data_IF_604203405148
#
_entry.id   IF_604203405148
#
_cell.length_a   1.000
_cell.length_b   1.000
_cell.length_c   1.000
_cell.angle_alpha   90.00
_cell.angle_beta   90.00
_cell.angle_gamma   90.00
#
_symmetry.space_group_name_H-M   'P 1'
#
loop_
_entity.id
_entity.type
_entity.pdbx_description
1 polymer ?
#
# COMPACT_ATOMS: atom_id res chain seq x y z
N UNK A 1 -29.90 70.67 -0.98
CA UNK A 1 -28.48 70.95 -0.18
C UNK A 1 -27.47 69.70 0.13
N UNK A 2 -26.50 70.57 -0.50
CA UNK A 2 -25.40 69.24 -0.43
C UNK A 2 -24.81 69.00 1.25
N UNK A 3 -24.51 67.47 1.26
CA UNK A 3 -23.61 67.07 2.36
C UNK A 3 -22.47 65.92 1.92
N UNK A 4 -21.44 66.73 1.66
CA UNK A 4 -20.00 65.86 1.34
C UNK A 4 -19.53 64.87 2.84
N UNK A 5 -19.36 63.73 2.12
CA UNK A 5 -18.62 63.02 3.32
C UNK A 5 -17.14 62.54 2.19
N UNK A 6 -16.92 62.91 3.16
CA UNK A 6 -14.88 62.87 3.01
C UNK A 6 -14.08 61.29 3.15
N UNK A 7 -13.36 61.00 2.00
CA UNK A 7 -12.80 59.59 2.10
C UNK A 7 -12.11 59.48 3.57
N UNK A 8 -12.20 58.01 3.77
CA UNK A 8 -11.28 58.15 4.81
C UNK A 8 -11.07 56.46 3.85
N UNK A 9 -9.57 56.37 4.02
CA UNK A 9 -8.50 55.20 3.48
C UNK A 9 -8.57 54.54 4.26
N UNK A 10 -9.62 53.40 4.99
CA UNK A 10 -8.99 51.81 5.27
C UNK A 10 -8.32 50.50 4.38
N UNK A 11 -7.33 50.91 4.22
CA UNK A 11 -6.77 49.42 3.72
C UNK A 11 -7.25 48.25 4.44
N UNK A 12 -7.81 47.57 4.19
CA UNK A 12 -7.92 46.33 3.83
C UNK A 12 -7.57 45.71 3.66
N UNK A 13 -6.11 45.00 4.44
CA UNK A 13 -5.65 43.62 3.88
C UNK A 13 -6.59 42.59 3.33
N UNK A 14 -6.83 42.55 2.50
CA UNK A 14 -7.14 41.49 1.71
C UNK A 14 -5.77 40.27 2.10
N UNK A 15 -6.43 39.25 3.57
CA UNK A 15 -6.08 38.12 3.94
C UNK A 15 -6.44 36.95 3.16
N UNK A 16 -5.87 37.33 1.47
CA UNK A 16 -6.05 35.73 0.81
C UNK A 16 -5.66 35.09 1.56
N UNK A 17 -7.14 34.67 2.34
CA UNK A 17 -7.19 32.81 2.96
C UNK A 17 -6.65 31.96 1.42
N UNK A 18 -5.85 31.24 1.37
CA UNK A 18 -5.30 30.26 0.58
C UNK A 18 -6.25 29.20 0.92
N UNK A 19 -7.26 29.01 0.10
CA UNK A 19 -7.34 28.07 0.08
C UNK A 19 -6.60 26.68 -0.43
N UNK A 20 -6.10 26.42 0.71
CA UNK A 20 -5.23 25.40 0.34
C UNK A 20 -5.97 24.12 0.27
N UNK A 21 -6.75 24.30 -0.99
CA UNK A 21 -7.51 22.64 -1.13
C UNK A 21 -5.86 21.47 -0.94
N UNK A 22 -5.75 21.32 0.19
CA UNK A 22 -4.93 20.25 1.27
C UNK A 22 -5.84 19.30 -0.05
N UNK A 23 -5.34 18.74 -0.98
CA UNK A 23 -5.61 16.98 -1.30
C UNK A 23 -4.91 16.60 -0.17
N UNK A 24 -5.39 16.36 1.00
CA UNK A 24 -4.82 15.41 1.63
C UNK A 24 -5.94 14.29 1.23
N UNK A 25 -5.50 13.40 0.09
CA UNK A 25 -5.47 12.37 0.24
C UNK A 25 -5.30 11.64 1.54
N UNK A 26 -5.60 12.33 2.65
CA UNK A 26 -6.17 11.30 3.57
C UNK A 26 -6.83 10.11 2.93
N UNK A 27 -6.58 8.79 2.85
CA UNK A 27 -7.17 7.41 2.84
C UNK A 27 -8.49 8.17 3.92
N UNK A 28 -9.17 8.70 3.56
CA UNK A 28 -10.71 9.36 4.24
C UNK A 28 -10.96 7.61 4.18
N UNK A 29 -10.42 7.43 5.23
CA UNK A 29 -10.92 6.16 5.63
C UNK A 29 -12.94 5.85 5.35
N UNK A 30 -13.15 5.94 4.53
CA UNK A 30 -14.30 5.55 3.97
C UNK A 30 -14.52 3.97 4.59
N UNK A 31 -15.01 4.33 5.78
CA UNK A 31 -15.03 2.75 6.70
C UNK A 31 -16.92 2.57 5.99
N UNK A 32 -15.95 1.57 5.13
CA UNK A 32 -16.95 0.35 4.25
C UNK A 32 -17.16 -0.36 4.88
N UNK A 33 -18.71 -0.83 5.32
CA UNK A 33 -18.95 -1.64 6.33
C UNK A 33 -18.92 -3.58 5.21
N UNK A 34 -17.35 -3.83 5.63
CA UNK A 34 -17.45 -5.39 5.51
C UNK A 34 -19.13 -5.95 6.77
N UNK A 35 -19.75 -6.04 5.73
CA UNK A 35 -21.23 -6.20 6.50
C UNK A 35 -21.12 -7.72 6.85
N UNK A 36 -21.57 -8.50 8.28
CA UNK A 36 -21.57 -9.79 8.71
C UNK A 36 -22.66 -10.41 7.52
N UNK A 37 -22.18 -11.65 6.92
CA UNK A 37 -23.10 -12.50 6.06
C UNK A 37 -23.86 -13.36 7.36
N UNK A 38 -25.36 -12.76 6.90
CA UNK A 38 -26.25 -13.66 8.18
C UNK A 38 -26.05 -14.73 7.77
N UNK A 39 -25.96 -15.26 6.72
CA UNK A 39 -26.00 -16.60 5.99
C UNK A 39 -24.87 -17.44 6.43
N UNK A 40 -23.56 -17.61 6.91
CA UNK A 40 -22.54 -18.13 7.25
C UNK A 40 -23.00 -18.83 8.51
N UNK A 41 -23.13 -20.06 8.53
CA UNK A 41 -23.47 -20.96 9.74
C UNK A 41 -22.33 -21.61 10.33
N UNK A 42 -21.44 -21.66 9.43
CA UNK A 42 -20.18 -22.08 10.10
C UNK A 42 -18.90 -21.18 10.21
N UNK A 43 -18.72 -21.08 11.71
CA UNK A 43 -16.80 -20.54 11.77
C UNK A 43 -15.74 -21.03 11.31
N UNK A 44 -15.88 -21.72 10.37
CA UNK A 44 -14.61 -22.28 9.56
C UNK A 44 -14.37 -22.08 8.27
N UNK A 45 -15.58 -21.87 8.17
CA UNK A 45 -15.82 -21.75 6.63
C UNK A 45 -16.50 -19.77 6.04
N UNK A 46 -15.32 -19.17 4.93
CA UNK A 46 -15.44 -17.91 4.56
C UNK A 46 -15.87 -18.61 3.02
N UNK A 47 -17.00 -18.71 3.10
CA UNK A 47 -17.82 -18.04 1.79
C UNK A 47 -17.73 -19.98 1.12
N UNK A 48 -17.42 -20.71 1.21
CA UNK A 48 -17.13 -22.19 1.21
C UNK A 48 -15.16 -23.17 1.39
N UNK A 49 -15.25 -21.60 1.36
CA UNK A 49 -13.08 -22.01 1.22
C UNK A 49 -12.90 -22.33 2.93
N UNK A 50 -12.51 -23.50 3.34
CA UNK A 50 -11.89 -23.59 4.64
C UNK A 50 -11.05 -22.67 5.47
N UNK A 51 -11.19 -22.25 6.50
CA UNK A 51 -10.25 -21.80 7.47
C UNK A 51 -9.34 -22.50 8.05
N UNK A 52 -8.15 -23.12 7.79
CA UNK A 52 -6.88 -23.56 8.50
C UNK A 52 -6.63 -23.28 10.17
N UNK A 53 -6.86 -21.83 10.07
CA UNK A 53 -6.78 -20.86 10.89
C UNK A 53 -7.06 -19.25 11.06
N UNK A 54 -7.35 -18.78 11.78
CA UNK A 54 -7.64 -17.18 12.53
C UNK A 54 -6.75 -16.44 13.44
N UNK A 55 -6.02 -15.93 12.96
CA UNK A 55 -5.22 -14.99 14.74
C UNK A 55 -5.82 -13.44 14.50
N UNK A 56 -5.98 -13.15 16.09
CA UNK A 56 -5.76 -11.89 16.00
C UNK A 56 -5.05 -11.29 17.16
N UNK A 57 -4.81 -10.22 17.03
CA UNK A 57 -3.86 -9.53 17.71
C UNK A 57 -4.56 -7.67 18.21
N UNK A 58 -4.77 -7.23 18.96
CA UNK A 58 -5.32 -6.22 19.59
C UNK A 58 -3.76 -5.30 20.96
N UNK A 59 -4.13 -4.66 20.59
CA UNK A 59 -2.52 -3.64 21.18
C UNK A 59 -3.47 -2.33 21.82
N UNK A 60 -4.59 -1.78 21.25
CA UNK A 60 -4.66 -0.93 21.80
C UNK A 60 -6.45 -0.73 22.79
N UNK A 61 -6.21 0.03 23.63
CA UNK A 61 -7.35 -0.30 25.02
C UNK A 61 -8.61 -0.50 24.32
N UNK A 62 -9.24 -0.32 23.17
CA UNK A 62 -10.51 -0.38 22.35
C UNK A 62 -10.53 -0.77 21.25
N UNK A 63 -9.16 -1.17 20.67
CA UNK A 63 -8.88 -1.89 19.65
C UNK A 63 -9.05 -1.35 18.12
N UNK A 64 -9.78 0.08 18.27
CA UNK A 64 -10.18 1.02 17.30
C UNK A 64 -9.40 1.58 16.16
N UNK A 65 -7.98 1.58 16.69
CA UNK A 65 -6.93 2.13 16.58
C UNK A 65 -5.55 1.54 16.08
N UNK A 66 -5.97 -0.56 15.80
CA UNK A 66 -4.85 -0.97 15.51
C UNK A 66 -4.82 -1.45 13.88
N UNK A 67 -4.12 -0.91 12.98
CA UNK A 67 -4.12 -1.28 11.62
C UNK A 67 -2.66 -2.10 11.40
N UNK A 68 -3.30 -3.05 10.16
CA UNK A 68 -2.21 -3.51 9.35
C UNK A 68 -2.07 -3.56 7.76
N UNK A 69 -0.77 -3.37 7.19
CA UNK A 69 -0.85 -2.97 6.22
C UNK A 69 -0.15 -3.90 4.37
N UNK A 70 0.60 -4.76 5.53
CA UNK A 70 1.26 -5.93 5.24
C UNK A 70 1.66 -7.01 6.01
N UNK A 71 1.54 -7.95 5.11
CA UNK A 71 1.88 -9.45 5.98
C UNK A 71 2.74 -9.83 4.85
N UNK A 72 4.37 -10.82 5.17
CA UNK A 72 4.75 -11.28 4.39
C UNK A 72 5.51 -12.52 5.47
N UNK A 73 5.41 -13.39 4.91
CA UNK A 73 6.28 -14.95 4.91
C UNK A 73 7.61 -14.71 5.16
N UNK A 74 8.43 -15.11 6.21
CA UNK A 74 9.55 -15.62 7.23
C UNK A 74 10.02 -16.53 6.88
N UNK A 75 11.73 -16.53 6.66
CA UNK A 75 12.39 -17.52 6.06
C UNK A 75 12.41 -19.09 7.06
N UNK A 76 11.61 -18.62 8.55
CA UNK A 76 11.39 -19.93 9.43
C UNK A 76 9.96 -20.50 8.91
N UNK A 77 9.11 -19.88 8.36
CA UNK A 77 8.00 -20.00 7.68
C UNK A 77 6.39 -19.29 8.44
N UNK A 78 7.01 -18.69 9.45
CA UNK A 78 6.34 -17.91 9.95
C UNK A 78 5.82 -16.75 9.58
N UNK A 79 5.54 -15.37 10.18
CA UNK A 79 5.21 -14.45 9.74
C UNK A 79 5.43 -12.76 9.93
N UNK A 80 5.77 -11.88 9.15
CA UNK A 80 6.07 -10.69 9.79
C UNK A 80 4.99 -9.27 9.20
N UNK A 81 4.20 -8.96 10.45
CA UNK A 81 3.64 -8.04 10.23
C UNK A 81 3.59 -6.54 10.69
N UNK A 82 2.97 -5.53 9.04
CA UNK A 82 3.56 -4.21 9.47
C UNK A 82 2.35 -3.30 9.91
N UNK A 83 2.34 -2.43 10.86
CA UNK A 83 0.96 -1.74 11.19
C UNK A 83 1.40 -0.39 11.70
N UNK A 84 0.47 -0.51 12.61
CA UNK A 84 0.34 0.61 13.49
C UNK A 84 -0.49 0.66 14.88
N UNK A 85 -0.59 0.57 16.08
CA UNK A 85 -1.36 0.39 17.23
C UNK A 85 -1.39 2.08 17.93
N UNK A 86 -2.58 2.92 17.92
CA UNK A 86 -2.61 4.38 18.64
C UNK A 86 -1.44 5.32 18.32
N UNK A 87 -1.17 5.16 16.96
CA UNK A 87 -0.42 6.30 16.09
C UNK A 87 1.06 5.52 16.31
N UNK A 88 1.43 4.63 17.01
CA UNK A 88 2.44 3.99 17.39
C UNK A 88 2.80 2.84 16.44
N UNK A 89 3.76 3.23 15.23
CA UNK A 89 4.61 1.77 14.28
C UNK A 89 4.39 0.38 14.89
N UNK A 90 3.88 -0.30 14.69
CA UNK A 90 3.98 -1.88 15.05
C UNK A 90 4.41 -2.40 13.88
N UNK A 91 5.33 -3.32 14.37
CA UNK A 91 5.77 -5.28 13.98
C UNK A 91 5.45 -6.09 14.89
N UNK A 92 4.71 -7.36 13.80
CA UNK A 92 4.28 -8.46 14.98
C UNK A 92 5.19 -9.36 13.83
N UNK A 93 5.58 -10.53 14.60
CA UNK A 93 6.16 -11.57 14.64
C UNK A 93 5.78 -13.09 14.81
N UNK A 94 5.39 -13.54 13.70
CA UNK A 94 4.49 -15.12 14.42
C UNK A 94 5.31 -16.49 13.59
N UNK A 95 4.97 -17.40 14.60
CA UNK A 95 5.00 -18.54 13.89
C UNK A 95 4.38 -19.30 12.34
N UNK A 96 4.82 -20.42 12.18
CA UNK A 96 4.04 -20.84 11.18
C UNK A 96 2.44 -21.15 11.24
N UNK A 97 1.97 -21.46 12.62
CA UNK A 97 0.89 -21.65 13.15
C UNK A 97 0.20 -20.09 12.75
N UNK A 98 0.40 -19.05 13.01
CA UNK A 98 0.50 -17.94 13.40
C UNK A 98 -0.27 -16.96 14.83
N UNK A 99 0.81 -17.74 15.32
CA UNK A 99 1.32 -17.41 17.22
C UNK A 99 1.87 -16.92 17.01
N UNK A 100 1.64 -15.12 18.14
CA UNK A 100 2.58 -14.04 18.32
C UNK A 100 3.79 -14.95 19.00
N UNK A 101 5.37 -14.91 18.16
CA UNK A 101 6.21 -14.63 18.62
C UNK A 101 6.90 -13.57 19.47
N UNK A 102 7.03 -12.23 18.36
CA UNK A 102 7.24 -10.98 19.51
C UNK A 102 6.28 -9.93 18.75
N UNK A 103 6.24 -8.65 19.24
CA UNK A 103 5.58 -7.43 19.01
C UNK A 103 6.74 -6.67 19.25
N UNK A 104 7.34 -5.20 18.59
CA UNK A 104 7.43 -3.76 18.58
C UNK A 104 6.86 -3.01 18.73
N UNK A 105 7.15 -2.37 19.26
CA UNK A 105 6.46 -0.83 19.03
C UNK A 105 7.25 0.44 18.72
N UNK A 106 7.57 1.31 17.37
CA UNK A 106 8.32 1.89 17.42
C UNK A 106 7.97 3.16 17.31
N UNK A 107 8.46 4.37 17.74
CA UNK A 107 8.08 5.79 17.80
C UNK A 107 6.71 6.33 17.97
N UNK A 108 6.05 6.84 18.36
CA UNK A 108 5.02 7.33 18.45
C UNK A 108 4.63 8.42 17.25
N UNK A 109 3.56 8.92 16.90
CA UNK A 109 3.11 9.24 15.34
C UNK A 109 3.58 8.60 14.24
N UNK A 110 3.98 6.86 14.25
CA UNK A 110 4.23 6.02 12.82
C UNK A 110 3.41 5.37 12.62
N UNK A 111 3.24 5.51 11.42
CA UNK A 111 2.68 4.31 10.77
C UNK A 111 3.24 3.43 9.63
N UNK A 112 3.70 1.85 9.88
CA UNK A 112 4.71 0.88 8.62
C UNK A 112 3.37 0.44 7.41
N UNK A 113 4.17 0.80 6.94
CA UNK A 113 3.10 0.33 5.78
C UNK A 113 3.51 -0.62 4.93
N UNK A 114 4.57 -1.08 4.66
CA UNK A 114 5.59 -1.83 4.45
C UNK A 114 6.55 -2.97 5.13
N UNK A 115 7.08 -4.24 5.03
CA UNK A 115 7.69 -4.88 6.05
C UNK A 115 8.16 -5.97 4.70
N UNK A 116 10.02 -5.78 4.74
CA UNK A 116 10.71 -7.29 4.34
C UNK A 116 11.09 -8.09 5.20
N UNK A 117 11.38 -9.41 5.38
CA UNK A 117 12.26 -9.85 5.87
C UNK A 117 13.77 -9.80 4.93
N UNK A 118 15.14 -9.95 5.42
CA UNK A 118 16.21 -9.05 4.83
C UNK A 118 17.07 -10.41 4.95
N UNK A 119 18.21 -10.35 3.87
CA UNK A 119 18.82 -11.82 3.95
C UNK A 119 20.22 -11.73 5.28
N UNK A 120 19.87 -10.83 6.11
CA UNK A 120 20.60 -11.01 7.61
C UNK A 120 20.03 -11.82 8.31
N UNK A 121 18.65 -11.80 8.04
CA UNK A 121 17.38 -12.38 8.77
C UNK A 121 17.04 -10.92 9.72
N UNK A 122 17.17 -9.92 10.01
CA UNK A 122 16.50 -8.92 9.96
C UNK A 122 15.60 -8.18 9.53
N UNK A 123 14.91 -7.31 9.72
CA UNK A 123 13.73 -7.04 8.84
C UNK A 123 13.78 -5.11 8.77
N UNK A 124 13.42 -5.12 7.19
CA UNK A 124 13.19 -3.52 6.67
C UNK A 124 11.92 -3.16 6.87
N UNK A 125 11.32 -2.16 7.33
CA UNK A 125 10.28 -1.25 7.03
C UNK A 125 10.42 0.40 7.09
N UNK A 126 8.84 0.46 5.99
CA UNK A 126 8.99 1.73 5.76
C UNK A 126 7.53 2.49 5.83
N UNK A 127 7.07 3.31 6.04
CA UNK A 127 6.27 4.81 6.25
C UNK A 127 6.49 6.24 6.42
N UNK A 128 5.67 6.26 7.27
CA UNK A 128 5.43 7.57 7.56
C UNK A 128 6.15 8.04 9.70
N UNK A 129 6.41 8.92 9.65
CA UNK A 129 6.34 9.45 10.61
C UNK A 129 5.80 11.30 10.78
N UNK A 130 4.59 11.36 11.83
CA UNK A 130 3.74 12.02 12.16
C UNK A 130 4.47 13.30 13.23
N UNK A 131 4.83 14.32 12.90
CA UNK A 131 5.50 15.26 13.70
C UNK A 131 4.37 16.50 14.62
N UNK A 132 4.17 15.54 15.77
CA UNK A 132 2.74 16.28 16.34
C UNK A 132 3.05 17.49 17.11
N UNK A 133 4.25 17.92 17.38
CA UNK A 133 4.83 19.35 18.36
C UNK A 133 4.87 20.79 17.46
N UNK A 134 4.37 20.82 16.53
CA UNK A 134 4.43 22.12 15.93
C UNK A 134 3.33 22.46 14.71
N UNK A 135 2.79 23.16 15.02
CA UNK A 135 1.64 23.97 13.55
C UNK A 135 2.91 24.06 12.27
N UNK A 136 2.30 22.96 11.13
CA UNK A 136 3.15 23.38 10.06
C UNK A 136 4.46 22.79 9.62
N UNK A 137 4.41 21.39 10.49
CA UNK A 137 5.30 20.55 10.50
C UNK A 137 4.07 19.08 9.65
N UNK A 138 5.14 18.54 8.89
CA UNK A 138 4.10 17.80 7.91
C UNK A 138 5.14 16.11 7.90
N UNK A 139 3.85 15.42 7.80
CA UNK A 139 4.42 13.77 7.35
C UNK A 139 5.65 13.91 6.96
N UNK A 140 6.81 13.02 7.55
CA UNK A 140 8.12 12.58 7.02
C UNK A 140 8.35 10.76 6.65
N UNK A 141 9.05 10.33 5.76
CA UNK A 141 9.34 9.23 5.87
C UNK A 141 10.05 8.63 6.51
N UNK A 142 9.41 7.53 7.24
CA UNK A 142 10.17 6.65 7.93
C UNK A 142 10.94 5.59 7.41
N UNK A 143 11.93 5.25 7.71
CA UNK A 143 12.58 3.94 7.18
C UNK A 143 13.16 3.55 8.35
N UNK A 144 12.97 2.19 8.89
CA UNK A 144 13.63 1.12 9.81
C UNK A 144 14.33 0.26 9.93
N UNK A 145 15.36 -0.61 10.35
CA UNK A 145 16.26 -1.73 9.96
C UNK A 145 15.85 -2.62 11.02
N UNK A 146 15.82 -3.26 11.24
CA UNK A 146 15.72 -4.32 12.81
C UNK A 146 16.36 -5.58 12.41
N UNK A 147 17.39 -6.07 13.80
CA UNK A 147 18.17 -7.62 13.76
C UNK A 147 16.36 -8.58 13.52
N UNK A 148 16.58 -9.91 13.88
CA UNK A 148 15.79 -11.08 13.22
C UNK A 148 14.41 -10.81 14.82
N UNK A 149 15.48 -10.22 15.78
CA UNK A 149 14.07 -10.13 17.20
C UNK A 149 13.57 -8.88 17.33
N UNK A 150 13.58 -7.85 16.07
CA UNK A 150 12.61 -6.80 16.25
C UNK A 150 13.29 -5.74 17.05
N UNK A 151 14.79 -5.48 17.47
CA UNK A 151 15.18 -4.81 17.91
C UNK A 151 16.13 -4.14 16.91
N UNK A 152 15.73 -2.43 17.03
CA UNK A 152 16.56 -1.29 16.24
C UNK A 152 17.78 -1.68 16.14
N UNK A 153 18.10 -1.74 14.55
CA UNK A 153 19.63 -1.55 14.03
C UNK A 153 19.84 0.16 14.06
N UNK A 154 19.18 0.19 12.73
CA UNK A 154 19.04 1.65 12.82
C UNK A 154 17.46 2.05 12.29
N UNK A 155 17.04 3.31 12.55
CA UNK A 155 15.99 3.80 11.86
C UNK A 155 16.40 5.35 11.58
N UNK A 156 15.64 5.80 10.67
CA UNK A 156 15.65 7.59 10.19
C UNK A 156 14.62 8.08 10.27
N UNK A 157 14.16 8.92 10.19
CA UNK A 157 12.84 10.07 9.39
C UNK A 157 13.47 10.98 8.38
N UNK A 158 13.22 11.28 7.58
CA UNK A 158 13.45 12.27 6.24
C UNK A 158 12.23 12.95 5.62
N UNK A 159 12.08 14.08 4.74
CA UNK A 159 11.52 14.30 4.30
C UNK A 159 11.27 15.76 3.94
N UNK A 160 10.64 17.06 3.21
CA UNK A 160 10.74 18.10 3.45
C UNK A 160 9.94 18.98 4.20
N UNK A 161 10.86 19.86 4.29
CA UNK A 161 10.26 20.76 5.43
C UNK A 161 8.74 21.81 5.51
N UNK A 162 8.54 21.65 4.13
CA UNK A 162 6.91 22.01 4.50
C UNK A 162 6.25 21.22 3.45
N UNK A 163 6.27 19.69 3.37
CA UNK A 163 4.94 19.22 2.52
C UNK A 163 4.97 17.29 3.47
N UNK A 164 4.20 17.13 2.49
CA UNK A 164 3.87 15.73 2.96
C UNK A 164 4.91 14.63 1.95
N UNK A 165 5.71 14.10 3.15
CA UNK A 165 6.49 12.68 2.55
C UNK A 165 6.14 11.68 3.11
N UNK A 166 5.96 10.66 2.29
CA UNK A 166 5.51 9.03 2.81
C UNK A 166 6.33 7.82 2.13
N UNK A 167 6.66 6.67 2.28
CA UNK A 167 7.30 5.49 1.73
C UNK A 167 5.66 4.31 1.81
N UNK A 168 5.91 4.04 0.58
CA UNK A 168 4.69 3.20 0.46
C UNK A 168 5.44 1.58 0.12
N UNK A 169 6.25 0.75 -0.08
CA UNK A 169 6.81 -0.23 -0.21
C UNK A 169 8.23 -0.16 -0.22
N UNK A 170 9.17 -1.26 0.47
CA UNK A 170 10.29 -1.27 0.81
C UNK A 170 11.02 -2.72 -0.13
N UNK A 171 12.08 -2.72 -0.72
CA UNK A 171 12.45 -4.30 -1.17
C UNK A 171 14.08 -4.52 -0.77
N UNK A 172 14.75 -5.05 -0.54
CA UNK A 172 16.09 -5.46 -0.35
C UNK A 172 15.92 -5.97 -2.03
N UNK A 173 17.40 -5.15 -2.24
CA UNK A 173 17.58 -5.44 -3.72
C UNK A 173 19.02 -6.41 -3.86
N UNK A 174 19.02 -7.42 -4.77
CA UNK A 174 19.92 -8.40 -4.98
C UNK A 174 21.10 -8.20 -4.57
N UNK A 175 21.56 -7.01 -4.77
CA UNK A 175 23.08 -6.45 -3.86
C UNK A 175 23.23 -6.22 -2.62
N UNK A 176 22.27 -6.16 -1.76
CA UNK A 176 22.09 -6.40 -0.48
C UNK A 176 21.72 -4.71 0.10
N UNK A 177 21.34 -4.13 -0.92
CA UNK A 177 20.68 -2.43 -0.52
C UNK A 177 19.19 -2.59 -0.24
N UNK A 178 18.68 -1.31 0.12
CA UNK A 178 16.93 -1.33 0.04
C UNK A 178 16.53 -0.28 -0.73
N UNK A 179 15.48 -0.27 -1.53
CA UNK A 179 14.96 0.59 -2.10
C UNK A 179 13.84 0.78 -1.77
N UNK A 180 13.26 1.71 -1.59
CA UNK A 180 11.92 2.43 -1.04
C UNK A 180 11.15 3.53 -2.43
N UNK A 181 9.37 3.24 -2.66
CA UNK A 181 8.41 4.10 -3.10
C UNK A 181 7.71 5.38 -2.51
N UNK A 182 7.19 5.64 -3.04
CA UNK A 182 6.35 6.70 -2.09
C UNK A 182 6.28 7.75 -2.95
N UNK A 183 6.02 8.83 -2.00
CA UNK A 183 5.47 9.90 -2.53
C UNK A 183 7.02 11.55 -2.10
N UNK A 184 7.32 11.90 -2.98
CA UNK A 184 8.26 13.14 -2.51
C UNK A 184 7.97 14.56 -2.75
N UNK A 185 7.51 15.26 -2.27
CA UNK A 185 6.83 17.04 -2.16
C UNK A 185 8.24 17.66 -1.99
N UNK A 186 8.72 18.51 -3.02
CA UNK A 186 9.90 19.25 -2.62
C UNK A 186 9.80 20.50 -2.95
N UNK A 187 8.27 20.85 -3.64
CA UNK A 187 7.72 22.32 -4.17
C UNK A 187 6.48 22.85 -3.41
N UNK A 188 5.54 22.13 -2.75
CA UNK A 188 4.43 21.94 -1.86
C UNK A 188 2.88 22.44 -2.84
N UNK A 189 3.18 21.33 -4.00
CA UNK A 189 2.12 21.85 -4.98
C UNK A 189 1.97 20.47 -6.32
N UNK A 190 3.40 19.77 -5.96
CA UNK A 190 3.65 18.61 -7.11
C UNK A 190 4.06 17.55 -6.12
N UNK A 191 3.49 16.71 -5.45
CA UNK A 191 3.92 15.30 -5.10
C UNK A 191 5.03 14.79 -6.47
N UNK A 192 5.67 13.98 -6.44
CA UNK A 192 6.18 12.88 -6.91
C UNK A 192 6.63 11.81 -6.93
N UNK A 193 6.24 11.07 -6.92
CA UNK A 193 6.54 9.63 -7.18
C UNK A 193 8.46 9.27 -7.21
N UNK A 194 8.56 8.63 -6.38
CA UNK A 194 10.04 8.20 -6.13
C UNK A 194 10.62 7.34 -6.01
N UNK A 195 11.75 6.94 -6.12
CA UNK A 195 12.69 5.98 -6.14
C UNK A 195 13.90 6.56 -4.80
N UNK A 196 14.22 5.72 -4.03
CA UNK A 196 15.44 6.47 -3.73
C UNK A 196 16.10 5.10 -2.79
N UNK A 197 17.49 4.49 -3.20
CA UNK A 197 18.39 3.69 -2.82
C UNK A 197 19.49 3.59 -1.63
N UNK A 198 18.95 3.03 -0.13
CA UNK A 198 19.78 3.10 1.00
C UNK A 198 20.70 2.10 0.93
N UNK A 199 21.65 2.26 1.65
CA UNK A 199 22.67 0.76 1.91
C UNK A 199 22.08 0.59 3.02
N UNK A 200 22.78 -1.24 3.34
CA UNK A 200 22.62 -1.47 4.66
C UNK A 200 22.56 -1.06 5.96
N UNK A 201 23.39 0.24 5.95
CA UNK A 201 23.61 0.96 6.97
C UNK A 201 23.03 1.78 6.65
N UNK A 202 22.01 2.20 6.50
CA UNK A 202 21.01 3.23 5.95
C UNK A 202 21.00 4.76 5.21
N UNK A 203 22.62 4.72 4.92
CA UNK A 203 23.25 5.95 3.86
C UNK A 203 22.99 5.84 2.70
N UNK A 204 22.27 7.33 2.65
CA UNK A 204 21.74 7.39 1.11
C UNK A 204 22.56 7.33 -0.01
N UNK A 205 22.30 6.35 -1.10
CA UNK A 205 22.71 5.90 -2.26
C UNK A 205 22.79 6.90 -4.05
N UNK A 206 21.66 7.19 -3.70
CA UNK A 206 20.71 7.71 -4.56
C UNK A 206 19.20 7.81 -4.21
N UNK A 207 18.89 8.64 -5.26
CA UNK A 207 17.30 9.26 -5.31
C UNK A 207 17.04 9.69 -6.80
N UNK A 208 15.58 9.12 -7.04
CA UNK A 208 14.94 9.34 -8.35
C UNK A 208 13.96 9.83 -7.87
N UNK A 209 13.01 11.05 -9.04
CA UNK A 209 11.56 11.27 -8.94
C UNK A 209 11.18 10.89 -10.51
N UNK A 210 10.09 10.78 -10.22
CA UNK A 210 9.26 10.17 -11.62
C UNK A 210 7.73 11.36 -12.02
N UNK A 211 7.98 12.34 -12.40
CA UNK A 211 6.87 13.83 -12.07
C UNK A 211 6.30 12.86 -13.85
N UNK A 212 4.59 12.93 -13.92
CA UNK A 212 4.12 13.23 -15.01
C UNK A 212 2.85 14.56 -14.51
N UNK A 213 2.68 15.04 -13.90
CA UNK A 213 1.60 15.78 -13.85
C UNK A 213 1.92 16.50 -12.19
N UNK A 214 0.86 17.02 -11.59
CA UNK A 214 0.58 17.43 -10.20
C UNK A 214 0.08 16.43 -9.04
N UNK A 215 0.67 15.78 -8.08
CA UNK A 215 0.01 14.91 -7.44
C UNK A 215 0.48 13.34 -7.78
N UNK A 216 2.00 12.57 -7.55
CA UNK A 216 2.10 11.40 -8.29
C UNK A 216 2.51 10.73 -7.05
N UNK A 217 2.33 9.26 -7.23
CA UNK A 217 2.17 8.70 -6.02
C UNK A 217 2.91 7.28 -6.21
N UNK A 218 4.34 6.49 -5.85
CA UNK A 218 4.78 5.85 -6.20
C UNK A 218 4.00 4.30 -4.97
N UNK A 219 3.45 3.28 -5.37
CA UNK A 219 2.61 2.68 -4.28
C UNK A 219 3.12 1.04 -4.29
N UNK A 220 3.52 0.70 -5.61
CA UNK A 220 4.29 -0.95 -4.95
C UNK A 220 5.82 -0.55 -5.74
N UNK A 221 6.45 -1.44 -5.80
CA UNK A 221 7.77 -1.87 -5.81
C UNK A 221 8.49 -3.22 -6.27
N UNK A 222 9.20 -3.55 -6.85
CA UNK A 222 9.61 -4.80 -7.21
C UNK A 222 10.57 -4.74 -7.93
N UNK A 223 11.93 -5.88 -7.76
CA UNK A 223 12.91 -6.07 -8.45
C UNK A 223 12.93 -7.46 -9.40
N UNK A 224 13.41 -7.02 -10.80
CA UNK A 224 13.45 -8.24 -11.81
C UNK A 224 14.87 -8.78 -11.53
N UNK A 225 14.76 -10.17 -12.02
CA UNK A 225 15.88 -10.99 -11.83
C UNK A 225 16.89 -10.29 -12.56
N UNK A 226 16.88 -9.82 -13.71
CA UNK A 226 17.99 -8.67 -14.15
C UNK A 226 18.47 -7.54 -13.26
N UNK A 227 17.62 -7.04 -12.06
CA UNK A 227 18.11 -6.24 -11.19
C UNK A 227 17.44 -4.82 -12.08
N UNK A 228 16.57 -4.54 -12.56
CA UNK A 228 15.77 -3.34 -13.06
C UNK A 228 14.58 -3.48 -12.19
N UNK A 229 14.53 -2.07 -11.86
CA UNK A 229 13.42 -1.67 -10.65
C UNK A 229 11.64 -1.73 -11.69
N UNK A 230 11.00 -1.75 -10.87
CA UNK A 230 9.63 -1.80 -11.73
C UNK A 230 8.75 -0.91 -10.69
N UNK A 231 8.40 0.21 -10.51
CA UNK A 231 7.26 1.14 -9.45
C UNK A 231 5.79 1.00 -10.79
N UNK A 232 4.88 0.76 -9.70
CA UNK A 232 3.76 1.59 -10.32
C UNK A 232 2.96 2.50 -9.34
N UNK A 233 2.10 3.12 -9.57
CA UNK A 233 1.36 4.37 -9.13
C UNK A 233 0.60 5.13 -9.54
N UNK A 234 0.19 6.00 -8.91
CA UNK A 234 -0.68 7.08 -10.03
C UNK A 234 0.00 8.30 -10.11
N UNK A 235 -0.97 9.14 -11.15
CA UNK A 235 -0.28 10.67 -11.43
C UNK A 235 -2.00 11.49 -11.24
N UNK A 236 -2.24 11.83 -10.51
CA UNK A 236 -2.99 13.18 -10.58
C UNK A 236 -3.68 14.22 -11.57
N UNK A 237 -4.75 15.00 -12.01
CA UNK A 237 -4.47 15.58 -12.62
C UNK A 237 -5.27 17.27 -11.93
N UNK A 238 -5.09 18.39 -12.70
CA UNK A 238 -5.89 19.84 -11.55
C UNK A 238 -7.19 19.37 -11.73
N UNK A 239 -8.08 18.81 -12.46
CA UNK A 239 -9.43 18.74 -12.68
C UNK A 239 -9.74 16.88 -11.76
N UNK A 240 -8.47 16.42 -10.84
CA UNK A 240 -9.34 15.54 -10.53
C UNK A 240 -9.25 13.92 -11.13
N UNK A 241 -8.88 14.34 -12.29
CA UNK A 241 -8.52 12.88 -13.15
C UNK A 241 -7.42 12.64 -12.37
N UNK A 242 -7.19 10.78 -12.40
CA UNK A 242 -6.24 10.14 -12.35
C UNK A 242 -5.54 9.26 -13.71
N UNK A 243 -4.49 9.05 -13.77
CA UNK A 243 -3.74 8.28 -14.39
C UNK A 243 -2.68 7.25 -13.82
N UNK A 244 -3.19 6.33 -13.77
CA UNK A 244 -1.96 5.46 -13.64
C UNK A 244 -0.80 5.06 -14.58
N UNK A 245 0.66 4.97 -13.55
CA UNK A 245 1.87 4.81 -14.61
C UNK A 245 2.60 3.59 -13.93
N UNK A 246 3.38 3.05 -15.20
CA UNK A 246 4.33 2.09 -14.39
C UNK A 246 5.85 2.75 -15.25
N UNK A 247 6.75 2.48 -14.60
CA UNK A 247 8.28 2.91 -14.88
C UNK A 247 9.41 1.54 -14.81
N UNK A 248 9.86 1.34 -15.45
CA UNK A 248 11.07 0.52 -15.29
C UNK A 248 12.55 1.82 -15.49
N UNK A 249 13.52 1.37 -14.98
CA UNK A 249 13.72 1.88 -14.08
C UNK A 249 15.51 0.73 -13.87
N UNK A 250 16.94 1.08 -14.50
CA UNK A 250 17.58 0.10 -14.04
C UNK A 250 18.17 0.54 -12.58
N UNK A 251 19.40 -0.73 -11.60
CA UNK A 251 19.40 -0.74 -10.76
C UNK A 251 20.13 0.76 -10.01
N UNK A 252 20.93 1.86 -10.41
CA UNK A 252 20.95 2.82 -10.41
C UNK A 252 19.74 3.98 -10.34
N UNK A 253 18.47 3.42 -10.63
CA UNK A 253 17.49 4.06 -10.61
C UNK A 253 17.28 5.08 -12.15
N UNK A 254 18.02 4.75 -13.12
CA UNK A 254 17.77 5.55 -14.21
C UNK A 254 16.86 4.99 -14.93
N UNK A 255 15.95 6.13 -15.52
CA UNK A 255 14.41 5.56 -16.03
C UNK A 255 15.27 4.79 -17.52
N UNK A 256 14.67 3.69 -18.10
CA UNK A 256 14.24 2.71 -18.66
C UNK A 256 13.30 2.83 -19.80
N UNK A 257 12.05 3.60 -19.18
CA UNK A 257 11.18 3.86 -19.96
C UNK A 257 9.76 3.92 -18.67
N UNK A 258 8.94 5.23 -19.12
CA UNK A 258 7.57 4.97 -18.58
C UNK A 258 6.43 4.65 -19.17
N UNK A 259 5.83 4.34 -18.79
CA UNK A 259 3.81 4.04 -19.26
C UNK A 259 3.35 4.47 -18.71
N UNK A 260 2.28 5.59 -19.03
CA UNK A 260 0.94 6.06 -18.52
C UNK A 260 -0.32 4.89 -19.04
N UNK A 261 -0.99 5.18 -18.47
CA UNK A 261 -2.62 4.97 -19.39
C UNK A 261 -2.80 5.60 -20.70
N UNK A 262 -3.18 4.45 -21.74
CA UNK A 262 -3.31 4.80 -23.02
C UNK A 262 -4.91 4.47 -23.30
N UNK A 263 -5.99 4.06 -22.78
CA UNK A 263 -7.13 3.61 -23.20
C UNK A 263 -8.03 3.21 -22.18
N UNK A 264 -7.94 3.48 -20.68
CA UNK A 264 -8.97 3.28 -19.97
C UNK A 264 -8.79 4.92 -19.60
N UNK A 265 -10.77 5.21 -18.81
CA UNK A 265 -10.89 6.48 -18.16
C UNK A 265 -9.80 6.16 -16.61
N UNK A 266 -10.24 7.23 -15.73
CA UNK A 266 -9.30 7.45 -14.24
C UNK A 266 -8.81 5.86 -14.16
N UNK A 267 -8.02 5.49 -13.78
CA UNK A 267 -7.28 4.39 -13.09
C UNK A 267 -5.71 4.66 -12.75
N UNK A 268 -6.19 3.83 -11.70
CA UNK A 268 -4.40 4.01 -10.19
C UNK A 268 -4.20 2.68 -10.01
N UNK A 269 -2.45 2.39 -9.96
CA UNK A 269 -1.92 1.12 -9.50
C UNK A 269 -1.67 0.86 -8.42
N UNK A 270 -1.78 0.05 -7.71
CA UNK A 270 -1.59 -0.26 -6.16
C UNK A 270 -0.93 -1.40 -5.99
N UNK A 271 -0.47 -2.49 -6.70
CA UNK A 271 0.62 -3.69 -6.45
C UNK A 271 1.23 -3.67 -7.82
N UNK A 272 2.22 -4.66 -8.18
CA UNK A 272 2.58 -5.33 -9.00
C UNK A 272 3.31 -6.25 -8.54
N UNK A 273 3.39 -7.63 -9.55
CA UNK A 273 3.98 -8.63 -9.66
C UNK A 273 4.71 -9.11 -10.99
N UNK A 274 5.54 -9.90 -10.95
CA UNK A 274 6.45 -10.33 -12.06
C UNK A 274 5.40 -11.23 -12.66
N UNK A 275 5.09 -11.57 -13.77
CA UNK A 275 4.39 -12.52 -14.97
C UNK A 275 5.24 -13.71 -14.78
N UNK A 276 5.33 -14.75 -14.59
CA UNK A 276 5.79 -16.19 -14.68
C UNK A 276 6.50 -16.33 -16.35
N UNK A 277 5.17 -15.55 -16.97
CA UNK A 277 5.91 -16.12 -18.29
C UNK A 277 6.46 -15.12 -19.00
N UNK A 278 6.83 -13.88 -18.24
CA UNK A 278 7.84 -12.67 -18.61
C UNK A 278 6.84 -11.40 -18.63
N UNK A 279 7.31 -10.33 -17.83
CA UNK A 279 6.56 -9.18 -17.78
C UNK A 279 6.51 -8.50 -16.69
N UNK A 280 5.00 -7.93 -16.56
CA UNK A 280 4.41 -7.72 -15.16
C UNK A 280 3.02 -7.40 -15.13
N UNK A 281 2.40 -7.62 -14.47
CA UNK A 281 0.93 -7.31 -13.73
C UNK A 281 0.73 -6.80 -12.65
N UNK A 282 -0.16 -5.75 -12.72
CA UNK A 282 -0.19 -4.71 -11.85
C UNK A 282 -1.61 -4.43 -11.45
N UNK A 283 -2.62 -4.20 -10.44
CA UNK A 283 -3.60 -4.31 -9.86
C UNK A 283 -3.76 -3.23 -8.97
N UNK A 284 -5.16 -2.76 -9.45
CA UNK A 284 -5.62 -1.37 -8.79
C UNK A 284 -7.10 -1.03 -9.08
N UNK A 285 -7.40 0.02 -9.49
CA UNK A 285 -8.90 0.73 -9.73
C UNK A 285 -8.51 1.39 -11.27
N UNK A 286 -10.20 1.08 -11.64
CA UNK A 286 -10.36 2.25 -12.95
C UNK A 286 -12.00 3.04 -12.86
N UNK A 287 -12.17 3.63 -13.51
CA UNK A 287 -13.53 4.06 -13.62
C UNK A 287 -13.69 5.17 -12.32
N UNK A 288 -12.76 5.80 -11.78
CA UNK A 288 -13.06 6.78 -11.00
C UNK A 288 -13.36 6.15 -9.32
N UNK A 289 -12.21 5.36 -9.44
CA UNK A 289 -12.60 4.23 -8.05
C UNK A 289 -13.65 2.93 -7.80
N UNK A 290 -14.24 3.17 -9.09
CA UNK A 290 -15.59 2.19 -8.78
C UNK A 290 -15.40 1.18 -9.38
N UNK A 291 -13.90 0.57 -9.56
CA UNK A 291 -13.77 -1.03 -10.46
C UNK A 291 -12.46 -1.56 -10.33
N UNK A 292 -12.49 -2.78 -10.12
CA UNK A 292 -11.45 -3.59 -10.18
C UNK A 292 -10.61 -3.43 -11.60
N UNK A 293 -9.29 -3.14 -11.36
CA UNK A 293 -8.56 -3.36 -12.55
C UNK A 293 -6.93 -4.22 -12.86
N UNK A 294 -6.87 -4.76 -13.61
CA UNK A 294 -6.03 -5.57 -13.90
C UNK A 294 -4.91 -5.21 -15.13
N UNK A 295 -3.98 -5.35 -15.27
CA UNK A 295 -3.00 -4.74 -16.37
C UNK A 295 -1.36 -5.57 -16.48
N UNK A 296 -1.27 -6.45 -17.52
CA UNK A 296 -0.31 -6.87 -17.93
C UNK A 296 0.46 -5.95 -18.96
N UNK A 297 2.03 -5.76 -19.00
CA UNK A 297 3.01 -5.26 -19.64
C UNK A 297 4.15 -6.13 -20.06
N UNK A 298 4.35 -6.26 -20.94
CA UNK A 298 5.54 -7.15 -21.29
C UNK A 298 7.08 -6.05 -20.70
N UNK A 299 8.03 -6.84 -21.08
CA UNK A 299 9.28 -6.14 -20.63
C UNK A 299 9.42 -4.85 -21.46
N UNK A 300 8.81 -4.48 -22.30
CA UNK A 300 9.32 -3.55 -23.12
C UNK A 300 8.03 -2.22 -22.58
N UNK A 301 7.78 -2.74 -21.74
CA UNK A 301 5.77 -1.90 -21.20
C UNK A 301 5.42 -2.22 -22.38
N UNK A 302 4.94 -2.70 -23.28
CA UNK A 302 3.62 -2.51 -24.02
C UNK A 302 2.55 -3.60 -23.47
N UNK A 303 1.07 -3.41 -23.20
CA UNK A 303 0.22 -3.95 -22.52
C UNK A 303 0.01 -5.13 -23.81
N UNK A 304 0.10 -6.43 -22.90
CA UNK A 304 -0.67 -7.44 -23.64
C UNK A 304 -2.08 -7.99 -23.35
N UNK A 305 -2.06 -7.16 -22.14
CA UNK A 305 -4.04 -7.37 -21.92
C UNK A 305 -3.99 -5.91 -20.64
N UNK A 306 -5.31 -5.91 -20.29
CA UNK A 306 -6.17 -5.22 -18.77
C UNK A 306 -7.22 -5.52 -19.02
N UNK A 307 -7.85 -5.63 -18.11
CA UNK A 307 -9.21 -6.16 -17.48
C UNK A 307 -9.69 -4.54 -16.36
N UNK A 308 -10.90 -4.73 -16.99
CA UNK A 308 -11.51 -3.63 -16.13
C UNK A 308 -12.97 -4.15 -15.25
N UNK A 309 -13.08 -4.74 -14.66
CA UNK A 309 -13.99 -5.40 -13.81
C UNK A 309 -15.50 -4.70 -13.12
N UNK A 310 -16.41 -4.49 -14.12
CA UNK A 310 -17.36 -3.33 -14.16
C UNK A 310 -18.76 -3.89 -13.04
N UNK A 311 -19.03 -4.25 -12.03
CA UNK A 311 -19.64 -4.83 -11.26
C UNK A 311 -20.36 -3.51 -10.69
N UNK A 312 -22.17 -4.16 -10.79
CA UNK A 312 -22.81 -2.94 -10.31
C UNK A 312 -23.06 -2.24 -9.13
N UNK A 313 -22.23 -2.18 -7.77
CA UNK A 313 -22.55 -2.20 -6.73
C UNK A 313 -21.08 -1.89 -6.13
N UNK A 314 -20.24 -1.61 -6.71
CA UNK A 314 -18.66 -1.55 -5.61
C UNK A 314 -18.05 -0.37 -6.55
N UNK A 315 -17.43 0.66 -4.88
CA UNK A 315 -16.51 1.57 -5.43
C UNK A 315 -14.93 0.97 -4.80
N UNK A 316 -14.38 0.29 -5.21
CA UNK A 316 -13.51 -0.72 -5.16
C UNK A 316 -12.08 -0.88 -6.00
N UNK A 317 -11.27 -1.49 -5.36
CA UNK A 317 -9.93 -1.63 -6.46
C UNK A 317 -9.16 -2.97 -5.09
N UNK A 318 -7.97 -3.19 -6.00
CA UNK A 318 -7.24 -4.61 -5.73
C UNK A 318 -6.16 -3.57 -4.97
N UNK A 319 -5.57 -4.24 -4.07
CA UNK A 319 -4.59 -3.28 -3.07
C UNK A 319 -3.45 -4.13 -3.24
N UNK A 320 -3.40 -5.79 -3.13
CA UNK A 320 -2.20 -6.54 -3.63
C UNK A 320 -2.44 -7.53 -4.51
N UNK A 321 -1.31 -8.13 -5.07
CA UNK A 321 -1.11 -9.16 -6.11
C UNK A 321 -0.31 -9.91 -6.37
N UNK A 322 -0.51 -11.59 -6.38
CA UNK A 322 0.99 -12.61 -6.12
C UNK A 322 0.51 -13.02 -7.56
N UNK A 323 1.75 -13.71 -8.45
CA UNK A 323 1.42 -14.53 -8.73
C UNK A 323 1.10 -16.03 -8.29
N UNK A 324 0.56 -17.02 -8.65
CA UNK A 324 -0.17 -18.63 -8.48
C UNK A 324 0.59 -19.64 -8.62
N UNK A 325 1.12 -20.03 -7.82
CA UNK A 325 1.88 -21.23 -8.21
C UNK A 325 0.77 -22.39 -9.59
N UNK A 326 -0.66 -22.05 -9.33
CA UNK A 326 -1.61 -23.04 -10.04
C UNK A 326 -1.83 -21.99 -11.76
N UNK A 327 -0.95 -21.00 -11.67
CA UNK A 327 -1.38 -19.85 -13.22
C UNK A 327 -2.28 -19.04 -12.19
N UNK A 328 -1.94 -17.98 -13.07
CA UNK A 328 -2.82 -16.92 -12.95
C UNK A 328 -2.37 -16.14 -11.44
N UNK A 329 -3.25 -15.12 -10.76
CA UNK A 329 -2.97 -14.66 -10.04
C UNK A 329 -3.57 -14.45 -8.54
N UNK A 330 -3.44 -14.46 -7.14
CA UNK A 330 -4.49 -13.84 -6.36
C UNK A 330 -4.47 -12.19 -5.83
N UNK A 331 -5.47 -12.11 -5.25
CA UNK A 331 -5.31 -10.88 -5.10
C UNK A 331 -6.62 -10.42 -3.92
N UNK A 332 -6.05 -9.23 -3.85
CA UNK A 332 -7.25 -8.77 -2.24
C UNK A 332 -7.55 -7.45 -2.79
N UNK A 333 -8.88 -6.91 -2.25
CA UNK A 333 -9.28 -5.63 -2.31
C UNK A 333 -10.01 -5.02 -0.83
N UNK A 334 -10.44 -3.94 -0.99
CA UNK A 334 -10.52 -2.99 0.33
C UNK A 334 -12.01 -3.49 0.38
N UNK A 335 -12.98 -4.26 -0.17
CA UNK A 335 -14.11 -5.40 0.56
C UNK A 335 -13.99 -6.43 1.04
N UNK A 336 -12.53 -6.76 1.36
CA UNK A 336 -12.13 -8.44 1.84
C UNK A 336 -12.79 -9.54 0.51
N UNK A 337 -12.40 -8.40 -0.46
CA UNK A 337 -12.69 -10.23 -1.38
C UNK A 337 -11.31 -10.22 -1.78
N UNK A 338 -10.90 -12.36 -1.38
CA UNK A 338 -10.08 -12.92 -2.05
C UNK A 338 -10.67 -13.42 -3.38
N UNK A 339 -9.70 -12.90 -4.95
CA UNK A 339 -9.79 -13.15 -6.14
C UNK A 339 -8.83 -13.95 -6.78
N UNK A 340 -9.39 -15.08 -7.48
CA UNK A 340 -8.13 -15.97 -8.01
C UNK A 340 -8.57 -15.71 -9.54
N UNK A 341 -7.49 -15.30 -10.64
CA UNK A 341 -7.50 -14.99 -11.56
C UNK A 341 -7.06 -16.24 -12.68
N UNK A 342 -7.16 -16.36 -13.58
CA UNK A 342 -6.49 -16.90 -14.78
C UNK A 342 -5.11 -16.72 -15.44
N UNK A 343 -4.85 -16.51 -16.16
CA UNK A 343 -2.97 -16.13 -16.71
C UNK A 343 -3.78 -14.64 -17.32
N UNK A 344 -4.84 -14.57 -18.11
CA UNK A 344 -5.18 -13.39 -18.78
C UNK A 344 -6.15 -12.51 -18.06
N UNK A 345 -6.30 -12.92 -16.43
CA UNK A 345 -6.99 -11.79 -16.10
C UNK A 345 -8.16 -11.94 -15.72
N UNK A 346 -8.48 -13.28 -16.65
CA UNK A 346 -10.31 -13.90 -16.25
C UNK A 346 -10.42 -14.12 -14.80
N UNK A 347 -11.57 -14.01 -13.88
CA UNK A 347 -11.51 -14.35 -12.78
C UNK A 347 -12.19 -15.56 -12.62
N UNK A 348 -11.60 -16.56 -12.15
CA UNK A 348 -11.98 -18.00 -11.54
C UNK A 348 -12.98 -17.93 -10.66
N UNK A 349 -13.00 -17.52 -9.14
CA UNK A 349 -13.21 -17.55 -8.37
C UNK A 349 -13.27 -15.85 -7.56
N UNK A 350 -14.01 -15.23 -6.96
CA UNK A 350 -13.94 -14.43 -5.96
C UNK A 350 -14.85 -14.38 -4.89
N UNK A 351 -14.46 -14.81 -3.54
CA UNK A 351 -14.68 -14.52 -2.77
C UNK A 351 -14.71 -14.01 -1.12
N UNK A 352 -15.87 -13.39 -0.69
CA UNK A 352 -15.52 -12.16 0.73
C UNK A 352 -15.28 -12.83 2.02
N UNK A 353 -13.65 -11.99 2.57
CA UNK A 353 -13.91 -12.66 3.60
C UNK A 353 -14.90 -11.80 4.58
N UNK A 354 -14.23 -11.86 6.29
CA UNK A 354 -15.07 -11.41 7.30
C UNK A 354 -14.06 -10.44 7.60
N UNK A 355 -12.80 -10.09 7.22
CA UNK A 355 -12.00 -9.09 7.47
C UNK A 355 -11.63 -8.23 6.87
N UNK A 356 -10.87 -7.03 7.16
CA UNK A 356 -10.40 -6.45 5.80
C UNK A 356 -8.81 -6.36 5.76
N UNK A 357 -8.75 -6.76 4.56
CA UNK A 357 -7.28 -7.42 4.05
C UNK A 357 -6.81 -6.25 3.06
N UNK A 358 -5.38 -6.48 3.16
CA UNK A 358 -4.35 -5.82 2.60
C UNK A 358 -3.30 -6.58 1.74
N UNK A 359 -3.07 -7.49 2.31
CA UNK A 359 -2.26 -8.33 1.84
C UNK A 359 -1.87 -9.63 1.71
N UNK A 360 -1.55 -10.81 0.62
CA UNK A 360 -2.29 -11.90 0.80
C UNK A 360 -0.66 -12.96 -0.17
N UNK A 361 -0.31 -13.75 0.51
CA UNK A 361 0.43 -14.60 0.46
C UNK A 361 0.04 -15.98 0.07
N UNK A 362 0.71 -16.79 -1.18
CA UNK A 362 0.35 -18.19 -1.53
C UNK A 362 1.68 -18.88 -0.66
N UNK A 363 1.70 -19.39 0.16
CA UNK A 363 2.17 -20.74 0.78
C UNK A 363 2.86 -21.59 -0.10
N UNK A 364 4.11 -22.15 0.08
CA UNK A 364 4.82 -23.83 -0.60
C UNK A 364 3.49 -24.90 -0.83
N UNK A 365 2.57 -25.01 0.54
CA UNK A 365 1.42 -26.00 0.30
C UNK A 365 0.37 -25.92 -0.27
N UNK A 366 0.42 -24.47 -0.97
CA UNK A 366 -0.76 -23.92 -1.86
C UNK A 366 -1.53 -23.27 -1.12
N UNK A 367 -1.42 -23.32 0.08
CA UNK A 367 -2.49 -22.35 1.30
C UNK A 367 -2.54 -20.73 0.51
N UNK A 368 -3.35 -20.12 1.39
CA UNK A 368 -3.42 -18.70 1.25
C UNK A 368 -3.80 -18.06 2.69
N UNK A 369 -2.46 -16.67 2.63
CA UNK A 369 -2.89 -16.42 4.03
C UNK A 369 -3.12 -15.02 3.51
N UNK A 370 -4.02 -14.20 4.25
CA UNK A 370 -4.34 -13.01 4.20
C UNK A 370 -4.21 -12.24 5.66
N UNK A 371 -3.64 -10.67 5.60
CA UNK A 371 -3.65 -10.18 6.23
C UNK A 371 -4.44 -8.59 6.10
N UNK A 372 -4.61 -8.42 7.64
CA UNK A 372 -5.70 -6.80 7.48
C UNK A 372 -5.55 -6.65 9.17
N UNK A 373 -6.71 -5.97 9.27
CA UNK A 373 -7.47 -5.35 10.53
C UNK A 373 -8.78 -5.62 10.24
N UNK A 374 -9.44 -6.28 11.17
CA UNK A 374 -10.67 -6.35 11.71
C UNK A 374 -11.87 -5.36 11.78
N UNK A 375 -12.86 -5.26 11.57
CA UNK A 375 -14.30 -4.25 11.97
C UNK A 375 -14.77 -4.67 13.29
N UNK A 376 -15.39 -3.93 13.82
CA UNK A 376 -16.26 -3.65 14.87
C UNK A 376 -17.00 -2.88 14.39
N UNK A 377 -18.43 -3.17 14.63
CA UNK A 377 -19.62 -2.28 14.73
C UNK A 377 -19.72 -1.21 14.55
N UNK A 378 -20.07 -0.12 13.47
CA UNK A 378 -19.86 1.14 13.81
C UNK A 378 -17.86 2.03 14.08
N UNK A 379 -17.37 1.32 14.05
CA UNK A 379 -15.82 1.98 13.92
C UNK A 379 -14.93 1.37 12.87
N UNK A 380 -13.89 2.60 12.77
CA UNK A 380 -12.98 2.38 12.27
C UNK A 380 -12.15 1.44 11.78
N UNK A 381 -11.78 1.00 12.87
CA UNK A 381 -10.80 0.06 13.20
C UNK A 381 -11.24 -1.11 13.94
N UNK A 382 -10.00 -2.23 13.97
CA UNK A 382 -10.32 -3.39 14.88
C UNK A 382 -9.30 -4.42 14.86
N UNK A 383 -8.84 -5.70 15.54
CA UNK A 383 -7.78 -6.18 15.98
C UNK A 383 -7.42 -6.42 14.49
N UNK A 384 -5.75 -6.34 14.80
CA UNK A 384 -5.04 -7.34 13.44
C UNK A 384 -5.87 -8.67 13.38
N UNK A 385 -5.50 -8.95 11.63
CA UNK A 385 -5.66 -10.21 11.77
C UNK A 385 -4.91 -11.00 10.52
N UNK A 386 -4.88 -12.24 10.57
CA UNK A 386 -4.25 -12.52 9.41
C UNK A 386 -4.77 -13.99 9.59
N UNK A 387 -5.24 -14.89 8.32
CA UNK A 387 -6.08 -15.70 8.41
C UNK A 387 -5.62 -16.72 7.26
N UNK A 388 -5.39 -17.90 7.39
CA UNK A 388 -4.67 -18.88 6.33
C UNK A 388 -5.93 -19.93 6.31
N UNK A 389 -5.79 -19.88 4.54
CA UNK A 389 -6.94 -20.62 3.86
C UNK A 389 -6.47 -21.74 3.07
N UNK A 390 -7.31 -22.79 2.94
CA UNK A 390 -7.09 -23.77 1.53
C UNK A 390 -7.76 -23.56 0.59
N UNK A 391 -7.53 -22.66 -0.56
CA UNK A 391 -8.18 -22.73 -2.09
C UNK A 391 -8.19 -23.99 -2.13
N UNK A 392 -7.88 -24.70 -2.28
CA UNK A 392 -8.04 -26.46 -3.28
C UNK A 392 -9.69 -26.87 -2.83
N UNK A 393 -10.30 -25.98 -2.22
CA UNK A 393 -11.27 -26.56 -1.88
C UNK A 393 -12.72 -25.72 -2.41
N UNK A 394 -12.61 -25.03 -2.92
CA UNK A 394 -13.56 -24.03 -3.65
C UNK A 394 -13.98 -24.99 -5.04
N UNK A 395 -15.25 -25.36 -4.61
CA UNK A 395 -15.82 -25.45 -5.62
C UNK A 395 -16.40 -24.65 -6.80
#
# INVERSE_FOLDING_TARGET
>A
EQFTFDGGNNKKKDMKMKNNLMVILIFSFISFHCGEDKNASDPYLVNGIPVKWLRTFSFSSDSSSDESWCVRQTSDGGFIIAGATDYTGLLIKTDSNGEEEWHQLFNNSTTLYSVRQVSDGGFIATGYFECDTLPGCYPDIYLLKTNSSGSIEWDQSFGTDDNNDWARDVIETQDGHFVITGTWDDDGWNSKAMLRKYSNTGSLIWGQTFTSSVANEGNSLMETPEGSLILVGYSGTQHGAYNHFMVKANSDGQQIWKKKNESVGDALLYAVCEDPDGGYVAAGFCNSWRTNFLLERNESGNIEWQNCFIEESSNYGYYDIIPSSGGGYYLIDDLCYLTKTDETGNIIFSVRLKHVNQSVIELDDGDIVVGGFGFREGNTGGPISILRLDPSKVE
#
